data_IF_562637210377
#
_entry.id   IF_562637210377
#
_cell.length_a   1.000
_cell.length_b   1.000
_cell.length_c   1.000
_cell.angle_alpha   90.00
_cell.angle_beta   90.00
_cell.angle_gamma   90.00
#
_symmetry.space_group_name_H-M   'P 1'
#
loop_
_entity.id
_entity.type
_entity.pdbx_description
1 polymer ?
#
# COMPACT_ATOMS: atom_id res chain seq x y z
N UNK A 1 -16.12 10.35 6.47
CA UNK A 1 -16.81 11.38 7.31
C UNK A 1 -17.25 10.20 8.61
N UNK A 2 -16.56 10.04 9.59
CA UNK A 2 -17.02 9.02 10.98
C UNK A 2 -18.18 9.80 11.58
N UNK A 3 -19.26 10.61 10.94
CA UNK A 3 -20.52 10.70 11.89
C UNK A 3 -20.22 12.20 12.79
N UNK A 4 -18.88 12.46 12.43
CA UNK A 4 -18.37 13.90 13.85
C UNK A 4 -18.26 13.37 15.00
N UNK A 5 -17.62 11.87 14.84
CA UNK A 5 -17.52 11.39 16.42
C UNK A 5 -16.09 11.56 16.96
N UNK A 6 -15.33 11.86 15.73
CA UNK A 6 -13.56 12.07 16.37
C UNK A 6 -13.11 13.58 15.36
N UNK A 7 -12.49 14.06 16.03
CA UNK A 7 -11.98 15.26 15.28
C UNK A 7 -10.54 14.99 15.16
N UNK A 8 -9.90 15.71 14.13
CA UNK A 8 -8.11 15.93 13.92
C UNK A 8 -7.45 16.74 14.26
N UNK A 9 -6.89 16.98 15.57
CA UNK A 9 -6.22 18.08 16.24
C UNK A 9 -4.55 18.08 16.01
N UNK A 10 -4.03 18.95 16.12
CA UNK A 10 -2.51 19.02 16.01
C UNK A 10 -1.76 19.31 17.92
N UNK A 11 -1.17 18.36 18.22
CA UNK A 11 -1.26 19.20 19.59
C UNK A 11 0.87 18.49 19.61
N UNK A 12 1.07 20.03 20.27
CA UNK A 12 2.52 19.88 20.28
C UNK A 12 3.09 18.96 20.87
N UNK A 13 4.03 18.86 20.32
CA UNK A 13 5.05 17.47 20.65
C UNK A 13 4.74 16.47 20.31
N UNK A 14 3.41 15.97 19.95
CA UNK A 14 2.82 14.92 19.52
C UNK A 14 2.24 14.70 17.85
N UNK A 15 2.46 15.88 17.27
CA UNK A 15 2.03 15.62 16.02
C UNK A 15 0.69 15.81 16.13
N UNK A 16 0.00 15.37 14.44
CA UNK A 16 -1.33 15.09 14.44
C UNK A 16 -2.04 13.91 15.81
N UNK A 17 -3.26 14.02 16.01
CA UNK A 17 -3.91 13.33 17.37
C UNK A 17 -5.39 13.61 16.65
N UNK A 18 -6.02 12.06 16.88
CA UNK A 18 -7.45 11.86 16.99
C UNK A 18 -8.28 11.74 18.13
N UNK A 19 -9.10 12.81 18.69
CA UNK A 19 -9.83 12.80 19.72
C UNK A 19 -11.24 12.74 19.18
N UNK A 20 -11.86 11.86 20.41
CA UNK A 20 -13.15 11.64 20.57
C UNK A 20 -14.01 13.00 21.07
N UNK A 21 -15.05 13.30 20.28
CA UNK A 21 -15.64 13.92 20.65
C UNK A 21 -17.13 13.86 21.00
N UNK A 22 -17.56 12.62 21.48
CA UNK A 22 -18.53 11.92 22.28
C UNK A 22 -17.48 10.84 23.08
N UNK A 23 -18.66 10.31 23.99
CA UNK A 23 -18.40 9.26 25.05
C UNK A 23 -18.48 7.77 23.74
N UNK A 24 -17.76 6.81 24.01
CA UNK A 24 -17.96 5.49 23.50
C UNK A 24 -17.84 4.90 24.79
N UNK A 25 -19.31 3.53 24.74
CA UNK A 25 -19.14 2.40 25.51
C UNK A 25 -18.64 1.39 25.45
N UNK A 26 -18.18 0.50 25.86
CA UNK A 26 -17.18 -1.00 25.72
C UNK A 26 -18.06 -1.80 24.85
N UNK A 27 -17.27 -1.85 23.69
CA UNK A 27 -17.91 -2.38 22.47
C UNK A 27 -18.16 -2.21 21.17
N UNK A 28 -18.31 -0.65 21.41
CA UNK A 28 -18.39 0.34 20.17
C UNK A 28 -17.21 0.54 19.67
N UNK A 29 -17.84 0.23 18.11
CA UNK A 29 -16.94 0.69 17.00
C UNK A 29 -15.97 1.96 16.99
N UNK A 30 -15.37 2.33 17.46
CA UNK A 30 -14.84 3.73 17.20
C UNK A 30 -14.46 4.18 16.11
N UNK A 31 -13.66 3.67 15.16
CA UNK A 31 -13.37 3.82 13.59
C UNK A 31 -13.44 2.51 12.85
N UNK A 32 -14.26 2.65 11.57
CA UNK A 32 -13.36 1.78 10.36
C UNK A 32 -13.12 2.66 9.49
N UNK A 33 -12.23 2.36 8.72
CA UNK A 33 -11.79 2.90 7.53
C UNK A 33 -10.84 1.57 6.84
N UNK A 34 -11.66 1.43 5.39
CA UNK A 34 -11.22 0.48 4.26
C UNK A 34 -9.57 0.52 4.23
N UNK A 35 -8.69 0.03 3.39
CA UNK A 35 -7.40 0.50 3.78
C UNK A 35 -7.68 0.98 2.11
N UNK A 36 -6.50 1.65 1.90
CA UNK A 36 -5.95 3.23 1.06
C UNK A 36 -5.55 1.98 -0.36
N UNK A 37 -4.54 1.11 0.17
CA UNK A 37 -4.38 0.32 -1.23
C UNK A 37 -4.41 -1.09 -0.84
N UNK A 38 -4.95 -2.16 -1.65
CA UNK A 38 -4.42 -3.24 -1.34
C UNK A 38 -3.86 -4.07 -2.39
N UNK A 39 -2.59 -4.67 -1.83
CA UNK A 39 -1.47 -5.46 -3.09
C UNK A 39 -1.54 -7.04 -2.25
N UNK A 40 -1.82 -7.54 -3.51
CA UNK A 40 -2.01 -9.12 -3.08
C UNK A 40 -1.37 -10.00 -4.16
N UNK A 41 -0.47 -10.91 -3.57
CA UNK A 41 0.04 -11.34 -4.63
C UNK A 41 -0.81 -12.37 -5.09
N UNK A 42 -0.88 -12.98 -6.28
CA UNK A 42 -1.52 -13.59 -6.92
C UNK A 42 -1.11 -15.04 -6.28
N UNK A 43 -2.42 -15.97 -6.45
CA UNK A 43 -1.72 -17.71 -6.01
C UNK A 43 -2.13 -17.86 -4.34
N UNK A 44 -2.47 -16.10 -3.71
CA UNK A 44 -2.86 -16.11 -2.22
C UNK A 44 -4.52 -16.63 -2.29
N UNK A 45 -4.64 -17.32 -1.30
CA UNK A 45 -6.21 -18.49 -1.10
C UNK A 45 -7.30 -17.05 -1.03
N UNK A 46 -7.65 -16.46 -1.53
CA UNK A 46 -8.71 -15.25 -1.66
C UNK A 46 -9.39 -15.31 -2.84
N UNK A 47 -8.26 -15.17 -4.03
CA UNK A 47 -9.02 -15.85 -5.51
C UNK A 47 -9.48 -17.10 -5.58
N UNK A 48 -10.87 -17.26 -5.67
CA UNK A 48 -11.45 -18.28 -6.04
C UNK A 48 -11.56 -18.30 -7.43
N UNK A 49 -10.79 -18.33 -8.13
CA UNK A 49 -10.90 -18.40 -9.69
C UNK A 49 -8.96 -18.27 -10.20
N UNK A 50 -7.96 -19.21 -9.57
CA UNK A 50 -6.59 -19.82 -9.66
C UNK A 50 -7.03 -20.36 -11.72
N UNK A 51 -7.03 -19.31 -12.31
CA UNK A 51 -5.41 -19.46 -13.61
C UNK A 51 -5.75 -18.16 -14.57
N UNK A 52 -6.84 -17.35 -14.48
CA UNK A 52 -6.99 -16.28 -15.63
C UNK A 52 -6.96 -14.68 -15.05
N UNK A 53 -5.82 -14.62 -14.17
CA UNK A 53 -6.27 -13.40 -13.40
C UNK A 53 -5.18 -12.38 -13.86
N UNK A 54 -4.70 -11.44 -14.64
CA UNK A 54 -3.88 -10.82 -15.56
C UNK A 54 -2.63 -10.09 -14.72
N UNK A 55 -3.24 -10.02 -13.62
CA UNK A 55 -2.58 -10.13 -12.11
C UNK A 55 -1.67 -10.52 -12.21
N UNK A 56 -1.98 -11.81 -12.21
CA UNK A 56 -0.84 -13.11 -12.05
C UNK A 56 -0.08 -13.26 -13.00
N UNK A 57 -0.36 -13.25 -13.95
CA UNK A 57 0.56 -12.91 -15.82
C UNK A 57 1.43 -12.29 -15.20
N UNK A 58 1.44 -10.78 -14.91
CA UNK A 58 2.37 -9.38 -15.26
C UNK A 58 3.04 -9.67 -13.47
N UNK A 59 2.57 -10.03 -12.89
CA UNK A 59 3.44 -10.08 -11.33
C UNK A 59 4.76 -11.58 -11.47
N UNK A 60 4.18 -12.31 -12.28
CA UNK A 60 4.94 -13.73 -12.63
C UNK A 60 6.29 -13.29 -13.61
N UNK A 61 5.93 -12.41 -14.71
CA UNK A 61 6.93 -11.73 -15.30
C UNK A 61 8.29 -10.93 -14.52
N UNK A 62 7.30 -10.29 -13.80
CA UNK A 62 8.17 -9.09 -12.69
C UNK A 62 8.83 -9.83 -12.12
N UNK A 63 8.37 -11.07 -11.28
CA UNK A 63 9.49 -12.18 -10.89
C UNK A 63 10.55 -12.79 -11.31
N UNK A 64 10.18 -13.11 -12.36
CA UNK A 64 11.09 -13.66 -13.63
C UNK A 64 12.35 -12.33 -13.57
N UNK A 65 11.77 -11.37 -14.15
CA UNK A 65 12.72 -10.09 -14.38
C UNK A 65 13.70 -9.99 -12.82
N UNK A 66 12.99 -10.03 -11.86
CA UNK A 66 13.79 -9.44 -10.43
C UNK A 66 14.96 -10.89 -10.27
N UNK A 67 14.61 -12.22 -10.51
CA UNK A 67 15.56 -13.21 -10.25
C UNK A 67 16.86 -13.45 -11.56
N UNK A 68 16.29 -12.65 -12.74
CA UNK A 68 17.10 -12.34 -13.76
C UNK A 68 18.63 -11.21 -13.50
N UNK A 69 17.92 -10.28 -12.84
CA UNK A 69 19.05 -8.42 -12.48
C UNK A 69 19.51 -9.04 -11.43
N UNK A 70 19.21 -9.66 -10.23
CA UNK A 70 19.78 -10.47 -9.38
C UNK A 70 20.70 -11.63 -10.03
N UNK A 71 22.32 -11.21 -10.14
CA UNK A 71 22.69 -12.63 -10.94
C UNK A 71 22.70 -13.53 -9.81
N UNK A 72 22.49 -14.15 -9.08
CA UNK A 72 22.62 -15.32 -8.41
C UNK A 72 23.44 -14.94 -7.04
N UNK A 73 23.73 -13.76 -6.54
CA UNK A 73 24.44 -13.49 -5.60
C UNK A 73 23.75 -13.04 -3.95
N UNK A 74 22.60 -12.93 -3.99
CA UNK A 74 21.70 -13.42 -3.10
C UNK A 74 21.29 -14.40 -2.10
N UNK A 75 21.85 -14.53 -1.29
CA UNK A 75 21.05 -15.85 -0.29
C UNK A 75 20.21 -16.00 0.51
N UNK A 76 19.59 -14.66 0.36
CA UNK A 76 18.06 -14.08 0.96
C UNK A 76 17.19 -13.50 -0.04
N UNK A 77 16.73 -14.46 -0.64
CA UNK A 77 14.90 -14.32 -0.41
C UNK A 77 14.55 -13.74 -1.72
N UNK A 78 14.77 -13.95 -2.70
CA UNK A 78 14.33 -13.43 -4.08
C UNK A 78 13.09 -13.15 -4.50
N UNK A 79 12.01 -13.62 -3.75
CA UNK A 79 10.16 -13.00 -3.31
C UNK A 79 10.06 -12.16 -2.72
N UNK A 80 10.67 -11.70 -2.22
CA UNK A 80 10.98 -10.49 -1.20
C UNK A 80 10.85 -9.18 -2.03
N UNK A 81 11.91 -8.78 -3.11
CA UNK A 81 12.17 -8.00 -3.93
C UNK A 81 11.13 -7.71 -4.94
N UNK A 82 10.67 -8.86 -6.08
CA UNK A 82 9.85 -9.11 -7.10
C UNK A 82 8.37 -8.67 -6.43
N UNK A 83 8.49 -8.68 -4.65
CA UNK A 83 6.96 -7.90 -4.19
C UNK A 83 6.73 -6.41 -3.82
N UNK A 84 8.18 -6.23 -3.56
CA UNK A 84 8.61 -4.51 -3.61
C UNK A 84 8.10 -3.90 -5.04
N UNK A 85 8.56 -4.29 -5.81
CA UNK A 85 8.22 -3.69 -7.22
C UNK A 85 6.97 -4.16 -7.53
N UNK A 86 5.81 -5.28 -7.22
CA UNK A 86 4.84 -5.10 -7.21
C UNK A 86 4.04 -4.08 -6.77
N UNK A 87 4.32 -3.73 -5.46
CA UNK A 87 3.77 -2.80 -4.56
C UNK A 87 4.03 -1.46 -5.42
N UNK A 88 4.93 -1.21 -5.71
CA UNK A 88 5.52 -0.12 -6.54
C UNK A 88 4.46 0.60 -7.89
N UNK A 89 4.94 -0.74 -8.09
CA UNK A 89 3.88 -0.24 -9.84
C UNK A 89 2.33 -0.55 -9.65
N UNK A 90 1.82 -1.20 -8.81
CA UNK A 90 0.85 -1.05 -8.11
C UNK A 90 0.13 0.31 -7.85
N UNK A 91 1.32 1.55 -7.06
CA UNK A 91 0.52 2.95 -6.56
C UNK A 91 0.91 3.68 -7.93
N UNK A 92 0.91 2.98 -9.16
CA UNK A 92 1.60 4.38 -9.76
C UNK A 92 -0.26 4.61 -11.03
N UNK A 93 -0.14 5.51 -11.28
CA UNK A 93 -1.26 6.20 -12.10
C UNK A 93 -0.96 5.96 -13.83
N UNK A 94 -2.20 6.37 -14.33
CA UNK A 94 -2.01 6.29 -15.75
C UNK A 94 -0.84 7.22 -16.37
N UNK A 95 -0.20 7.92 -16.31
CA UNK A 95 0.87 9.02 -17.09
C UNK A 95 1.73 8.28 -16.65
N UNK A 96 2.33 7.73 -15.36
CA UNK A 96 3.48 6.94 -14.89
C UNK A 96 3.44 5.31 -15.62
N UNK A 97 2.51 4.90 -15.61
CA UNK A 97 2.60 3.91 -16.47
C UNK A 97 3.28 3.84 -17.61
N UNK A 98 2.82 4.47 -18.64
CA UNK A 98 2.79 5.09 -19.99
C UNK A 98 1.91 4.29 -20.81
N UNK A 99 2.01 3.97 -21.96
CA UNK A 99 1.41 3.64 -22.78
C UNK A 99 1.36 2.45 -23.41
N UNK A 100 2.42 1.77 -22.78
CA UNK A 100 3.68 0.05 -23.51
C UNK A 100 3.23 -0.25 -22.17
N UNK A 101 1.88 -0.17 -21.46
CA UNK A 101 1.76 -1.21 -20.38
C UNK A 101 0.09 -1.32 -20.24
N UNK A 102 -0.99 -1.88 -21.43
CA UNK A 102 -2.40 -1.39 -21.32
C UNK A 102 -2.69 -2.21 -20.54
N UNK A 103 -2.29 -3.41 -20.08
CA UNK A 103 -2.71 -4.59 -18.96
C UNK A 103 -2.41 -4.44 -17.77
N UNK A 104 -2.19 -2.85 -17.41
CA UNK A 104 -1.71 -2.62 -15.64
C UNK A 104 -3.05 -1.31 -15.97
N UNK A 105 -3.65 -2.28 -14.38
CA UNK A 105 -4.73 -1.32 -14.13
C UNK A 105 -4.15 0.09 -13.10
N UNK A 106 -4.18 1.28 -13.71
CA UNK A 106 -4.03 2.24 -13.08
C UNK A 106 -4.26 2.56 -11.40
N UNK A 107 -3.42 3.35 -10.63
CA UNK A 107 -4.32 4.21 -9.82
C UNK A 107 -4.99 5.19 -9.66
N UNK A 108 -6.26 5.34 -9.71
CA UNK A 108 -6.37 6.62 -9.78
C UNK A 108 -5.66 7.72 -8.67
N UNK A 109 -5.36 8.91 -9.41
CA UNK A 109 -4.74 9.87 -9.16
C UNK A 109 -5.01 10.59 -7.38
N UNK A 110 -6.19 10.74 -7.25
CA UNK A 110 -7.05 10.98 -5.90
C UNK A 110 -6.32 9.75 -4.49
N UNK A 111 -6.42 8.67 -4.84
CA UNK A 111 -5.99 7.25 -4.04
C UNK A 111 -4.22 7.49 -3.81
N UNK A 112 -3.71 7.85 -5.20
CA UNK A 112 -1.91 8.29 -5.11
C UNK A 112 -1.67 9.01 -3.98
N UNK A 113 -2.17 10.27 -4.19
CA UNK A 113 -1.82 11.33 -3.44
C UNK A 113 -2.41 10.90 -2.25
N UNK A 114 -3.06 10.09 -1.99
CA UNK A 114 -3.29 9.59 -0.41
C UNK A 114 -2.72 8.32 0.14
N UNK A 115 -2.16 8.09 -0.86
CA UNK A 115 -0.70 7.03 -0.13
C UNK A 115 0.49 7.71 -0.27
N UNK A 116 1.06 9.00 -0.76
CA UNK A 116 1.72 9.87 -0.94
C UNK A 116 2.00 10.79 0.57
N UNK A 117 0.81 10.99 1.11
CA UNK A 117 0.84 11.61 2.38
C UNK A 117 0.87 10.93 3.57
N UNK A 118 1.09 9.06 3.43
CA UNK A 118 2.01 8.72 4.15
C UNK A 118 3.17 8.16 4.38
N UNK A 119 4.33 8.55 3.31
CA UNK A 119 5.63 8.76 3.25
C UNK A 119 5.74 10.22 3.96
N UNK A 120 6.18 9.91 5.54
CA UNK A 120 6.81 10.62 6.86
C UNK A 120 8.44 10.92 6.19
N UNK A 121 9.10 11.24 5.41
CA UNK A 121 10.52 11.23 4.85
C UNK A 121 11.58 10.08 5.96
N UNK A 122 12.47 11.20 6.27
CA UNK A 122 13.25 10.38 7.66
C UNK A 122 12.69 10.34 8.87
N UNK A 123 12.35 9.24 9.18
CA UNK A 123 11.88 8.69 10.57
C UNK A 123 13.10 9.06 11.14
N UNK A 124 13.34 10.10 12.57
CA UNK A 124 13.98 10.28 13.44
C UNK A 124 13.60 9.41 14.37
N UNK A 125 14.70 8.44 14.78
CA UNK A 125 14.28 7.86 16.07
C UNK A 125 13.61 8.47 17.36
N UNK A 126 12.67 8.28 18.57
CA UNK A 126 12.54 8.78 19.00
C UNK A 126 13.66 9.31 20.67
N UNK A 127 14.64 8.08 20.55
CA UNK A 127 15.71 8.21 21.26
C UNK A 127 16.60 9.48 20.63
N UNK A 128 16.23 10.60 19.50
CA UNK A 128 16.94 11.64 19.46
C UNK A 128 16.28 13.04 19.94
N UNK A 129 15.32 12.90 20.18
CA UNK A 129 13.91 13.90 20.28
C UNK A 129 14.05 14.80 22.28
#
# INVERSE_FOLDING_TARGET
>A
HHGGALRCEYVQGKGRTLKASRAFAQGDAILAEPPLLVVDMPGSAQSGDGLQDPASAAFQALAELSDRVDDGNSDEGSQHDAFWYWCALRSLTAPEIGEDAPQWEPLAEGRQRLLLLLYQGEVREPSEA
#
